data_IF_259004175738
#
_entry.id   IF_259004175738
#
_cell.length_a   1.000
_cell.length_b   1.000
_cell.length_c   1.000
_cell.angle_alpha   90.00
_cell.angle_beta   90.00
_cell.angle_gamma   90.00
#
_symmetry.space_group_name_H-M   'P 1'
#
loop_
_entity.id
_entity.type
_entity.pdbx_description
1 polymer ?
#
# COMPACT_ATOMS: atom_id res chain seq x y z
N UNK A 1 27.14 -40.17 75.61
CA UNK A 1 28.63 -40.28 75.28
C UNK A 1 28.42 -41.69 75.08
N UNK A 2 29.40 -41.75 73.40
CA UNK A 2 29.70 -42.96 72.76
C UNK A 2 30.84 -43.30 73.09
N UNK A 3 31.74 -43.07 73.89
CA UNK A 3 33.24 -43.73 73.95
C UNK A 3 33.74 -43.54 75.24
N UNK A 4 32.82 -43.30 76.11
CA UNK A 4 32.90 -43.85 77.93
C UNK A 4 33.25 -45.15 78.30
N UNK A 5 34.37 -45.76 78.34
CA UNK A 5 35.22 -47.20 78.57
C UNK A 5 36.02 -47.54 77.47
N UNK A 6 36.12 -47.28 76.40
CA UNK A 6 36.94 -47.84 75.30
C UNK A 6 38.38 -47.48 75.72
N UNK A 7 39.35 -48.37 75.42
CA UNK A 7 40.88 -48.19 75.41
C UNK A 7 41.41 -47.57 73.76
N UNK A 8 42.21 -46.16 74.71
CA UNK A 8 42.40 -44.96 74.08
C UNK A 8 42.89 -45.58 72.78
N UNK A 9 43.45 -46.66 72.61
CA UNK A 9 43.82 -46.66 71.18
C UNK A 9 42.51 -46.87 70.00
N UNK A 10 41.53 -47.48 70.69
CA UNK A 10 40.44 -47.73 70.21
C UNK A 10 39.50 -46.35 69.31
N UNK A 11 39.63 -45.57 70.30
CA UNK A 11 39.01 -44.56 70.48
C UNK A 11 39.99 -43.30 69.62
N UNK A 12 40.62 -43.24 69.90
CA UNK A 12 42.05 -42.09 68.30
C UNK A 12 41.64 -43.56 66.87
N UNK A 13 41.75 -44.43 67.04
CA UNK A 13 41.47 -45.51 65.71
C UNK A 13 39.73 -45.11 65.00
N UNK A 14 39.14 -44.82 65.84
CA UNK A 14 37.72 -44.43 65.46
C UNK A 14 37.42 -42.82 65.15
N UNK A 15 38.13 -42.08 65.62
CA UNK A 15 38.22 -40.16 65.35
C UNK A 15 39.32 -40.25 63.80
N UNK A 16 40.28 -41.02 63.92
CA UNK A 16 40.87 -41.45 62.75
C UNK A 16 40.17 -41.81 61.78
N UNK A 17 39.07 -42.59 61.65
CA UNK A 17 38.30 -42.83 60.82
C UNK A 17 37.06 -42.02 60.48
N UNK A 18 36.49 -41.23 61.44
CA UNK A 18 35.89 -39.78 61.13
C UNK A 18 36.45 -38.70 60.64
N UNK A 19 37.78 -38.55 61.18
CA UNK A 19 38.34 -38.00 59.92
C UNK A 19 38.50 -38.07 58.45
N UNK A 20 38.80 -39.44 58.43
CA UNK A 20 38.69 -39.85 57.06
C UNK A 20 37.54 -39.58 56.10
N UNK A 21 36.11 -40.42 56.83
CA UNK A 21 35.09 -39.65 55.89
C UNK A 21 35.12 -38.54 56.10
N UNK A 22 34.92 -37.65 56.97
CA UNK A 22 35.10 -36.19 56.57
C UNK A 22 35.42 -35.68 55.36
N UNK A 23 37.07 -36.65 55.21
CA UNK A 23 37.83 -36.06 54.13
C UNK A 23 36.98 -36.49 52.81
N UNK A 24 36.98 -37.33 52.57
CA UNK A 24 36.33 -38.02 51.76
C UNK A 24 35.40 -37.97 51.13
N UNK A 25 33.74 -37.31 52.15
CA UNK A 25 32.66 -36.34 52.00
C UNK A 25 33.25 -35.27 51.47
N UNK A 26 34.50 -34.40 51.56
CA UNK A 26 34.73 -33.07 51.50
C UNK A 26 35.22 -33.00 50.04
N UNK A 27 36.04 -34.48 49.61
CA UNK A 27 36.64 -34.38 48.18
C UNK A 27 35.35 -34.65 47.18
N UNK A 28 34.37 -35.70 47.82
CA UNK A 28 32.99 -36.14 46.68
C UNK A 28 32.82 -34.88 46.72
N UNK A 29 32.23 -34.28 47.94
CA UNK A 29 31.32 -32.39 47.36
C UNK A 29 32.28 -31.77 46.42
N UNK A 30 33.25 -31.37 46.59
CA UNK A 30 34.20 -30.64 45.95
C UNK A 30 34.40 -31.37 44.40
N UNK A 31 34.41 -32.31 44.05
CA UNK A 31 34.09 -33.45 43.15
C UNK A 31 32.62 -33.18 42.46
N UNK A 32 31.79 -33.34 42.99
CA UNK A 32 30.78 -32.76 42.34
C UNK A 32 30.26 -31.48 42.37
N UNK A 33 30.80 -30.54 42.70
CA UNK A 33 30.96 -29.30 42.20
C UNK A 33 31.65 -28.47 41.24
N UNK A 34 32.31 -28.85 41.19
CA UNK A 34 33.64 -29.45 39.83
C UNK A 34 33.52 -29.71 38.85
N UNK A 35 32.77 -30.66 38.78
CA UNK A 35 31.92 -31.66 37.39
C UNK A 35 30.65 -31.54 37.34
N UNK A 36 30.01 -30.46 38.51
CA UNK A 36 28.77 -29.22 38.27
C UNK A 36 29.40 -28.23 37.22
N UNK A 37 30.52 -27.23 37.51
CA UNK A 37 31.17 -26.47 36.92
C UNK A 37 31.61 -27.11 34.92
N UNK A 38 32.38 -27.83 35.35
CA UNK A 38 32.67 -28.64 33.94
C UNK A 38 31.61 -29.01 32.98
N UNK A 39 30.45 -29.31 33.61
CA UNK A 39 28.92 -29.44 32.62
C UNK A 39 28.04 -28.07 32.51
N UNK A 40 28.82 -27.37 33.23
CA UNK A 40 28.22 -25.79 32.56
C UNK A 40 28.90 -25.16 31.73
N UNK A 41 30.72 -25.23 31.84
CA UNK A 41 31.08 -24.99 31.03
C UNK A 41 31.18 -25.56 29.43
N UNK A 42 31.53 -27.07 29.84
CA UNK A 42 30.37 -28.06 28.74
C UNK A 42 29.64 -27.21 27.39
N UNK A 43 28.45 -27.02 28.33
CA UNK A 43 27.45 -26.16 27.28
C UNK A 43 27.43 -25.41 26.70
N UNK A 44 28.77 -24.34 26.76
CA UNK A 44 28.98 -23.58 25.46
C UNK A 44 29.24 -23.76 24.43
N UNK A 45 29.29 -25.34 24.26
CA UNK A 45 29.32 -25.83 23.05
C UNK A 45 27.96 -25.80 22.11
N UNK A 46 26.52 -26.07 22.81
CA UNK A 46 25.57 -26.12 22.51
C UNK A 46 24.85 -24.63 22.30
N UNK A 47 25.85 -24.09 21.84
CA UNK A 47 24.97 -22.46 21.53
C UNK A 47 24.80 -22.16 20.18
N UNK A 48 23.75 -22.15 19.51
CA UNK A 48 23.23 -21.76 17.96
C UNK A 48 23.55 -19.71 18.56
N UNK A 49 23.84 -19.41 17.19
CA UNK A 49 24.11 -18.16 17.20
C UNK A 49 22.86 -17.78 15.83
N UNK A 50 22.43 -16.93 16.58
CA UNK A 50 20.85 -16.59 16.28
C UNK A 50 20.48 -14.88 15.45
N UNK A 51 21.11 -14.27 14.16
CA UNK A 51 20.54 -13.12 13.71
C UNK A 51 19.41 -13.03 13.97
N UNK A 52 18.95 -11.44 14.68
CA UNK A 52 17.73 -10.96 14.52
C UNK A 52 17.95 -9.69 14.01
N UNK A 53 17.47 -9.68 12.35
CA UNK A 53 17.42 -8.01 11.31
C UNK A 53 16.72 -7.40 12.17
N UNK A 54 16.85 -5.80 12.66
CA UNK A 54 15.78 -5.13 12.91
C UNK A 54 14.49 -4.93 11.97
N UNK A 55 15.00 -5.77 10.71
CA UNK A 55 14.13 -5.26 9.16
C UNK A 55 14.07 -6.27 8.46
N UNK A 56 13.05 -6.89 7.61
CA UNK A 56 13.14 -8.20 7.35
C UNK A 56 14.38 -7.68 5.54
N UNK A 57 13.89 -6.34 4.95
CA UNK A 57 14.53 -5.85 4.11
C UNK A 57 15.67 -4.69 4.15
N UNK A 58 16.42 -4.35 3.40
CA UNK A 58 17.14 -2.93 3.44
C UNK A 58 17.39 -2.79 2.18
N UNK A 59 17.19 -1.23 1.63
CA UNK A 59 17.39 -0.52 0.66
C UNK A 59 19.17 -0.46 0.12
N UNK A 60 19.33 -0.78 -0.78
CA UNK A 60 20.91 -0.36 -1.54
C UNK A 60 21.43 1.06 -0.90
N UNK A 61 22.84 1.05 -0.26
CA UNK A 61 22.88 2.36 0.21
C UNK A 61 22.46 2.80 1.77
N UNK A 62 21.68 1.42 2.68
CA UNK A 62 21.46 1.43 3.64
C UNK A 62 22.47 0.79 4.45
N UNK A 63 22.38 1.25 6.11
CA UNK A 63 23.06 0.05 7.09
C UNK A 63 22.40 -1.14 6.68
N UNK A 64 22.75 -2.08 7.47
CA UNK A 64 22.36 -3.56 7.98
C UNK A 64 22.09 -3.24 9.70
N UNK A 65 21.02 -3.56 9.87
CA UNK A 65 21.12 -3.02 11.62
C UNK A 65 20.12 -4.70 12.30
N UNK A 66 20.75 -4.82 13.43
CA UNK A 66 20.45 -6.05 14.17
C UNK A 66 21.36 -6.40 14.86
N UNK A 67 20.77 -7.97 15.96
CA UNK A 67 21.65 -8.08 16.94
C UNK A 67 21.79 -9.73 16.44
N UNK A 68 22.56 -10.03 17.34
CA UNK A 68 23.17 -11.80 17.26
C UNK A 68 22.84 -12.07 18.75
N UNK A 69 21.31 -12.66 18.79
CA UNK A 69 21.32 -13.73 20.42
C UNK A 69 21.97 -15.18 20.28
N UNK A 70 22.39 -15.57 21.42
CA UNK A 70 22.49 -16.93 21.69
C UNK A 70 21.71 -17.49 22.21
N UNK A 71 21.65 -18.60 21.51
CA UNK A 71 20.10 -19.82 21.94
C UNK A 71 19.80 -19.77 22.98
N UNK A 72 21.02 -19.96 24.40
CA UNK A 72 21.05 -20.08 25.93
C UNK A 72 20.85 -18.77 26.07
N UNK A 73 19.69 -18.35 27.10
CA UNK A 73 19.76 -17.06 27.63
C UNK A 73 20.10 -16.75 28.67
N UNK A 74 21.38 -16.84 28.40
CA UNK A 74 22.38 -16.66 29.68
C UNK A 74 23.04 -15.26 29.93
N UNK A 75 22.52 -14.37 30.53
CA UNK A 75 22.68 -13.35 30.51
C UNK A 75 23.91 -12.83 31.41
N UNK A 76 24.42 -13.15 31.57
CA UNK A 76 25.86 -13.15 32.11
C UNK A 76 27.13 -13.38 31.03
N UNK A 77 27.02 -14.29 29.94
CA UNK A 77 27.66 -14.55 29.02
C UNK A 77 27.92 -13.46 28.02
N UNK A 78 29.57 -13.08 27.51
CA UNK A 78 29.65 -12.07 26.80
C UNK A 78 31.26 -12.61 26.09
N UNK A 79 30.85 -12.84 24.72
CA UNK A 79 31.77 -12.99 23.78
C UNK A 79 33.14 -12.07 24.06
N UNK A 80 34.43 -12.96 24.14
CA UNK A 80 35.62 -11.83 23.93
C UNK A 80 36.07 -11.86 22.67
N UNK A 81 36.04 -11.94 21.34
CA UNK A 81 35.55 -11.62 20.15
C UNK A 81 34.86 -12.25 19.23
N UNK A 82 34.61 -11.11 18.46
CA UNK A 82 33.45 -11.66 17.27
C UNK A 82 33.67 -10.41 15.94
N UNK A 83 34.06 -12.18 15.35
CA UNK A 83 34.12 -11.84 13.86
C UNK A 83 33.01 -11.71 12.91
N UNK A 84 32.88 -10.49 11.99
CA UNK A 84 31.65 -10.73 10.90
C UNK A 84 31.71 -10.62 9.40
N UNK A 85 31.46 -10.82 8.94
CA UNK A 85 32.42 -10.68 7.42
C UNK A 85 33.82 -10.36 7.19
N UNK A 86 34.91 -11.29 7.99
CA UNK A 86 36.23 -10.54 7.90
C UNK A 86 36.32 -9.65 8.62
N UNK A 87 35.83 -9.41 9.72
CA UNK A 87 36.29 -7.77 10.05
C UNK A 87 35.90 -7.98 11.67
N UNK A 88 36.50 -7.46 12.89
CA UNK A 88 36.27 -7.58 14.26
C UNK A 88 35.28 -6.35 14.61
N UNK A 89 34.57 -6.77 15.35
CA UNK A 89 33.51 -5.87 16.00
C UNK A 89 33.81 -5.40 17.06
N UNK A 90 33.75 -3.85 16.91
CA UNK A 90 34.27 -3.14 18.23
C UNK A 90 33.54 -3.98 19.57
N UNK A 91 34.29 -3.64 20.98
CA UNK A 91 33.94 -3.80 21.87
C UNK A 91 32.72 -3.45 22.52
N UNK A 92 32.03 -2.47 22.47
CA UNK A 92 30.87 -1.30 22.76
C UNK A 92 29.68 -1.79 21.87
N UNK A 93 30.42 -2.63 21.05
CA UNK A 93 29.30 -3.61 20.24
C UNK A 93 28.77 -4.41 20.94
N UNK A 94 29.45 -5.34 21.52
CA UNK A 94 28.93 -6.33 22.39
C UNK A 94 28.75 -6.57 23.75
N UNK A 95 27.21 -6.44 23.52
CA UNK A 95 26.30 -6.46 25.09
C UNK A 95 26.12 -7.74 25.89
N UNK A 96 25.98 -7.68 27.07
CA UNK A 96 26.10 -9.02 27.89
C UNK A 96 24.50 -9.61 27.00
N UNK A 97 25.12 -10.97 26.56
CA UNK A 97 24.02 -11.54 25.64
C UNK A 97 23.10 -11.51 24.78
N UNK A 98 24.02 -10.47 23.81
CA UNK A 98 23.80 -9.91 22.42
C UNK A 98 24.97 -9.01 22.02
N UNK A 99 25.19 -9.02 21.27
CA UNK A 99 26.06 -8.40 19.76
C UNK A 99 24.95 -7.31 19.15
N UNK A 100 25.44 -6.29 18.90
CA UNK A 100 24.82 -5.29 18.20
C UNK A 100 25.66 -5.32 16.69
N UNK A 101 24.44 -6.14 15.58
CA UNK A 101 25.47 -5.36 14.31
C UNK A 101 25.00 -4.00 13.62
N UNK A 102 25.84 -3.37 13.55
CA UNK A 102 25.88 -2.26 12.00
C UNK A 102 26.65 -2.11 11.37
N UNK A 103 26.29 -2.25 9.87
CA UNK A 103 27.38 -2.29 8.66
C UNK A 103 26.63 -1.83 7.41
N UNK A 104 27.21 -1.07 6.28
CA UNK A 104 26.61 -1.03 5.36
C UNK A 104 25.68 -2.55 4.65
N UNK A 105 24.45 -2.19 4.45
CA UNK A 105 23.80 -3.35 3.81
C UNK A 105 24.30 -4.29 2.38
N UNK A 106 25.13 -3.72 1.64
CA UNK A 106 25.81 -4.14 0.18
C UNK A 106 25.13 -3.38 -0.79
N UNK A 107 25.20 -4.03 -1.73
CA UNK A 107 24.50 -3.97 -3.16
C UNK A 107 23.45 -4.48 -3.27
N UNK A 108 22.16 -5.00 -4.18
CA UNK A 108 20.85 -5.21 -3.94
C UNK A 108 21.21 -6.76 -4.53
N UNK A 109 20.42 -7.53 -3.79
CA UNK A 109 20.48 -9.31 -3.67
C UNK A 109 20.32 -9.86 -2.44
N UNK A 110 20.81 -11.14 -2.72
CA UNK A 110 20.80 -11.73 -1.17
C UNK A 110 22.18 -11.87 -0.88
N UNK A 111 22.19 -11.77 0.44
CA UNK A 111 23.61 -11.72 1.12
C UNK A 111 23.43 -12.33 2.30
N UNK A 112 24.70 -12.42 2.47
CA UNK A 112 24.92 -13.81 3.85
C UNK A 112 25.84 -12.73 5.02
N UNK A 113 24.90 -13.17 6.15
CA UNK A 113 26.38 -12.81 7.54
C UNK A 113 26.85 -13.83 7.64
N UNK A 114 28.28 -13.99 7.94
CA UNK A 114 29.10 -15.18 8.02
C UNK A 114 30.18 -14.78 8.79
N UNK A 115 30.13 -15.15 9.88
CA UNK A 115 31.37 -14.92 11.19
C UNK A 115 31.59 -15.81 12.71
N UNK A 116 31.66 -15.57 13.22
CA UNK A 116 32.09 -16.03 14.66
C UNK A 116 32.37 -15.67 15.87
N UNK A 117 31.28 -15.97 16.74
CA UNK A 117 31.79 -15.49 18.15
C UNK A 117 33.27 -16.41 18.86
N UNK A 118 34.17 -15.69 20.01
CA UNK A 118 35.19 -16.58 20.34
C UNK A 118 34.86 -16.20 21.55
N UNK A 119 35.13 -17.66 22.62
CA UNK A 119 34.84 -17.22 23.64
C UNK A 119 36.48 -18.33 24.64
N UNK A 120 37.08 -16.97 25.32
CA UNK A 120 38.27 -17.75 25.92
C UNK A 120 38.13 -18.70 27.66
N UNK A 121 38.06 -19.81 27.86
CA UNK A 121 37.74 -21.10 28.43
C UNK A 121 39.23 -21.35 28.78
N UNK A 122 39.63 -20.80 29.80
CA UNK A 122 40.97 -21.03 30.26
C UNK A 122 42.07 -21.03 29.18
N UNK A 123 42.81 -21.71 28.99
CA UNK A 123 43.62 -21.94 27.71
C UNK A 123 42.83 -22.38 26.33
N UNK A 124 41.82 -22.58 26.20
CA UNK A 124 41.24 -22.70 25.16
C UNK A 124 40.23 -22.13 24.66
N UNK A 125 39.92 -21.68 23.17
CA UNK A 125 39.38 -20.66 22.26
C UNK A 125 38.17 -21.65 21.95
N UNK A 126 36.76 -21.24 22.33
CA UNK A 126 35.94 -21.95 21.72
C UNK A 126 35.15 -20.87 20.74
N UNK A 127 35.05 -21.85 19.73
CA UNK A 127 34.14 -21.02 18.62
C UNK A 127 33.01 -21.06 17.89
N UNK A 128 32.16 -20.58 18.44
CA UNK A 128 30.37 -20.35 17.59
C UNK A 128 30.55 -20.10 16.09
N UNK A 129 30.17 -21.04 15.21
CA UNK A 129 29.77 -20.28 13.83
C UNK A 129 28.50 -19.10 13.83
N UNK A 130 28.99 -18.56 13.44
CA UNK A 130 27.13 -17.63 12.38
C UNK A 130 26.93 -17.61 11.29
N UNK A 131 25.89 -18.07 11.25
CA UNK A 131 25.42 -17.76 9.10
C UNK A 131 24.37 -17.39 9.16
N UNK A 132 24.04 -16.75 8.60
CA UNK A 132 22.30 -15.70 8.14
C UNK A 132 22.58 -15.20 6.83
N UNK A 133 21.24 -14.71 6.18
CA UNK A 133 20.82 -14.57 5.05
C UNK A 133 20.14 -13.08 5.60
N UNK A 134 20.05 -11.97 4.73
CA UNK A 134 19.40 -11.16 4.61
C UNK A 134 19.33 -10.57 3.15
N UNK A 135 17.80 -10.00 2.63
CA UNK A 135 17.72 -9.81 1.25
C UNK A 135 17.98 -7.72 1.31
N UNK A 136 18.92 -7.28 -0.18
CA UNK A 136 18.93 -6.10 -0.23
C UNK A 136 18.01 -5.74 -1.18
N UNK A 137 17.09 -4.82 -1.08
CA UNK A 137 16.17 -4.36 -2.10
C UNK A 137 16.84 -2.93 -2.83
N UNK A 138 16.32 -2.67 -3.72
CA UNK A 138 16.75 -0.95 -4.22
C UNK A 138 16.11 0.17 -3.93
N UNK A 139 16.33 1.13 -3.12
CA UNK A 139 15.41 2.16 -3.05
C UNK A 139 14.62 2.26 -3.77
N UNK A 140 13.11 2.56 -3.18
CA UNK A 140 12.10 3.07 -4.26
C UNK A 140 12.89 4.26 -4.72
N UNK A 141 13.09 4.51 -5.93
CA UNK A 141 12.80 5.85 -6.88
C UNK A 141 11.60 6.44 -7.58
N UNK A 142 10.86 6.07 -7.32
CA UNK A 142 9.22 6.19 -7.98
C UNK A 142 7.95 5.54 -7.60
N UNK A 143 6.82 6.13 -7.50
CA UNK A 143 5.81 5.78 -7.04
C UNK A 143 4.96 5.14 -8.66
N UNK A 144 4.22 4.24 -7.94
CA UNK A 144 3.27 3.87 -9.19
C UNK A 144 1.96 4.17 -8.99
N UNK A 145 1.19 5.05 -9.79
CA UNK A 145 0.17 6.10 -10.16
C UNK A 145 -0.60 5.49 -11.34
N UNK A 146 -1.55 4.79 -11.05
CA UNK A 146 -2.55 4.24 -12.17
C UNK A 146 -3.66 5.43 -12.01
N UNK A 147 -4.35 5.56 -13.13
CA UNK A 147 -5.54 6.39 -13.27
C UNK A 147 -6.08 4.86 -13.22
N UNK A 148 -7.78 4.27 -12.78
CA UNK A 148 -8.20 3.15 -12.61
C UNK A 148 -8.70 3.32 -14.00
N UNK A 149 -8.71 3.92 -15.14
CA UNK A 149 -9.28 4.28 -16.57
C UNK A 149 -7.95 4.91 -17.12
N UNK A 150 -6.82 3.87 -17.41
CA UNK A 150 -5.80 5.00 -18.22
C UNK A 150 -5.19 6.21 -17.85
N UNK A 151 -3.57 6.80 -18.62
CA UNK A 151 -3.20 7.78 -18.11
C UNK A 151 -4.10 9.02 -18.76
N UNK A 152 -5.28 8.84 -18.58
CA UNK A 152 -6.12 10.55 -18.81
C UNK A 152 -7.04 10.46 -17.65
N UNK A 153 -7.21 11.87 -17.48
CA UNK A 153 -8.13 12.35 -16.51
C UNK A 153 -9.22 13.34 -17.52
N UNK A 154 -10.73 13.34 -17.21
CA UNK A 154 -11.41 14.04 -17.40
C UNK A 154 -11.98 14.84 -16.72
N UNK A 155 -12.38 16.21 -17.56
CA UNK A 155 -12.72 17.66 -16.77
C UNK A 155 -14.30 17.34 -16.34
N UNK A 156 -14.58 17.93 -15.62
CA UNK A 156 -16.08 17.59 -15.27
C UNK A 156 -16.57 16.90 -14.53
N UNK A 157 -15.70 15.95 -14.19
CA UNK A 157 -15.93 14.52 -13.20
C UNK A 157 -15.00 14.63 -12.29
N UNK A 158 -15.38 13.24 -11.58
CA UNK A 158 -14.33 12.95 -10.39
C UNK A 158 -13.64 11.87 -10.98
N UNK A 159 -11.87 12.07 -10.67
CA UNK A 159 -11.01 10.56 -11.25
C UNK A 159 -10.78 10.23 -10.17
N UNK A 160 -10.42 8.43 -10.22
CA UNK A 160 -10.82 7.86 -9.04
C UNK A 160 -8.75 7.44 -9.67
N UNK A 161 -8.51 7.77 -8.20
CA UNK A 161 -6.38 6.87 -8.14
C UNK A 161 -6.43 6.48 -7.26
N UNK A 162 -5.54 5.25 -7.50
CA UNK A 162 -4.88 4.39 -6.68
C UNK A 162 -3.51 4.75 -6.45
N UNK A 163 -2.69 5.26 -5.50
CA UNK A 163 -1.61 5.34 -5.25
C UNK A 163 -0.62 4.81 -4.36
N UNK A 164 0.39 4.11 -4.72
CA UNK A 164 1.27 3.10 -3.74
C UNK A 164 2.54 3.76 -3.77
N UNK A 165 3.78 3.60 -2.90
CA UNK A 165 4.71 3.48 -3.38
C UNK A 165 5.71 2.49 -3.10
N UNK A 166 6.16 1.83 -3.37
CA UNK A 166 6.84 0.43 -3.40
C UNK A 166 8.24 0.76 -2.20
N UNK A 167 7.74 -0.04 -0.86
CA UNK A 167 9.21 -0.02 0.30
C UNK A 167 8.22 0.98 0.68
N UNK A 168 7.84 1.81 0.41
CA UNK A 168 6.97 3.23 1.65
C UNK A 168 5.45 2.50 1.72
N UNK A 169 5.18 2.40 3.40
CA UNK A 169 3.66 3.01 4.13
C UNK A 169 3.33 3.97 3.15
N UNK A 170 1.85 3.35 2.89
CA UNK A 170 0.70 4.28 2.93
C UNK A 170 0.53 5.80 3.68
N UNK A 171 0.75 5.31 4.79
CA UNK A 171 0.52 6.95 5.74
C UNK A 171 1.71 7.70 5.42
N UNK A 172 3.25 7.45 5.06
CA UNK A 172 3.88 8.24 4.49
C UNK A 172 4.16 8.80 2.89
N UNK A 173 3.20 7.98 2.24
CA UNK A 173 3.12 8.96 1.01
C UNK A 173 2.61 9.86 0.75
N UNK A 174 2.71 11.37 0.37
CA UNK A 174 1.65 12.31 -0.20
C UNK A 174 2.13 13.06 -1.38
N UNK A 175 0.54 12.44 -2.09
CA UNK A 175 -0.21 13.20 -3.19
C UNK A 175 -0.17 14.45 -3.36
N UNK A 176 -0.92 14.98 -1.59
CA UNK A 176 -1.52 16.40 -2.03
C UNK A 176 -1.19 17.54 -2.64
N UNK A 177 0.40 17.25 -3.00
CA UNK A 177 0.43 18.66 -3.88
C UNK A 177 0.28 18.91 -5.07
N UNK A 178 -0.73 17.82 -5.54
CA UNK A 178 -1.41 18.19 -6.80
C UNK A 178 -2.62 18.32 -6.70
N UNK A 179 -2.47 19.71 -7.64
CA UNK A 179 -4.00 20.64 -7.04
C UNK A 179 -5.62 20.22 -7.49
N UNK A 180 -6.65 19.81 -6.66
CA UNK A 180 -7.58 19.17 -6.80
C UNK A 180 -7.37 17.73 -6.34
N UNK A 181 -6.68 16.90 -6.02
CA UNK A 181 -6.06 15.90 -5.78
C UNK A 181 -7.02 15.91 -4.10
N UNK A 182 -7.30 14.54 -3.47
CA UNK A 182 -7.46 14.41 -2.36
C UNK A 182 -7.69 13.08 -1.95
N UNK A 183 -7.85 12.66 -0.43
CA UNK A 183 -7.98 11.58 0.20
C UNK A 183 -9.31 11.07 -0.20
N UNK A 184 -9.51 9.49 -0.64
CA UNK A 184 -10.53 9.03 -0.66
C UNK A 184 -11.14 8.85 -2.23
N UNK A 185 -12.23 8.07 -2.63
CA UNK A 185 -12.57 7.94 -4.08
C UNK A 185 -13.71 7.49 -4.10
N UNK A 186 -14.84 7.94 -4.58
CA UNK A 186 -16.38 7.12 -4.84
C UNK A 186 -15.72 6.25 -5.55
N UNK A 187 -16.36 5.03 -4.49
CA UNK A 187 -17.08 3.58 -5.05
C UNK A 187 -18.48 3.53 -5.63
N UNK A 188 -19.15 4.06 -6.54
CA UNK A 188 -20.66 3.44 -6.75
C UNK A 188 -21.01 5.22 -5.99
N UNK A 189 -22.41 4.94 -5.13
CA UNK A 189 -22.53 5.98 -4.34
C UNK A 189 -22.11 6.26 -3.00
N UNK A 190 -20.58 5.15 -2.58
CA UNK A 190 -20.37 5.29 -1.38
C UNK A 190 -18.77 5.90 -1.69
N UNK A 191 -18.63 6.66 -0.53
CA UNK A 191 -17.03 7.32 -0.41
C UNK A 191 -16.01 6.13 0.12
N UNK A 192 -14.71 5.65 -0.21
CA UNK A 192 -14.57 4.79 0.23
C UNK A 192 -12.93 5.55 0.33
N UNK A 193 -12.54 5.25 2.16
CA UNK A 193 -11.25 6.52 2.15
C UNK A 193 -10.33 5.32 2.96
N UNK A 194 -9.53 4.40 1.90
CA UNK A 194 -9.06 3.35 2.38
C UNK A 194 -7.25 4.17 2.35
N UNK A 195 -6.38 3.75 2.43
CA UNK A 195 -5.22 4.00 2.43
C UNK A 195 -4.87 3.72 0.64
N UNK A 196 -4.30 4.85 0.11
CA UNK A 196 -3.74 4.10 -1.03
C UNK A 196 -4.95 4.99 -2.01
N UNK A 197 -5.93 5.19 -1.02
CA UNK A 197 -7.51 5.77 -2.10
C UNK A 197 -7.31 7.25 -2.42
N UNK A 198 -7.29 8.02 -3.35
CA UNK A 198 -7.27 9.36 -3.94
C UNK A 198 -8.24 9.70 -5.09
N UNK A 199 -8.62 11.34 -5.30
CA UNK A 199 -9.71 11.51 -5.96
C UNK A 199 -9.03 12.61 -6.21
N UNK A 200 -8.94 12.76 -8.27
CA UNK A 200 -8.61 14.15 -8.89
C UNK A 200 -10.21 15.00 -9.02
N UNK A 201 -10.19 15.62 -8.16
CA UNK A 201 -11.69 16.06 -8.65
C UNK A 201 -11.80 17.62 -9.63
N UNK A 202 -12.54 17.56 -10.45
CA UNK A 202 -12.08 17.96 -11.88
C UNK A 202 -13.56 18.89 -12.04
N UNK A 203 -14.73 18.39 -11.12
CA UNK A 203 -16.05 19.22 -11.37
C UNK A 203 -15.68 20.62 -11.88
N UNK A 204 -15.26 20.92 -10.78
CA UNK A 204 -14.59 22.41 -10.71
C UNK A 204 -13.61 22.79 -11.36
N UNK A 205 -12.82 23.10 -12.52
CA UNK A 205 -11.63 23.33 -12.87
C UNK A 205 -10.59 24.17 -11.42
N UNK A 206 -9.52 23.33 -11.28
CA UNK A 206 -8.68 24.18 -10.71
C UNK A 206 -8.03 25.34 -11.22
N UNK A 207 -7.87 26.61 -10.60
CA UNK A 207 -7.24 27.77 -11.23
C UNK A 207 -5.76 27.72 -11.83
N UNK A 208 -4.84 26.61 -11.14
CA UNK A 208 -4.00 26.30 -11.73
C UNK A 208 -3.94 25.50 -12.77
N UNK A 209 -5.27 24.52 -13.18
CA UNK A 209 -4.77 23.53 -14.35
C UNK A 209 -6.18 23.95 -15.66
N UNK A 210 -6.19 25.93 -15.27
CA UNK A 210 -7.11 26.24 -16.31
C UNK A 210 -6.06 26.63 -17.82
N UNK A 211 -6.83 25.78 -18.70
CA UNK A 211 -6.13 26.09 -20.36
C UNK A 211 -5.41 24.94 -20.04
N UNK A 212 -5.21 23.99 -19.37
CA UNK A 212 -3.83 23.16 -19.40
C UNK A 212 -4.52 21.56 -19.89
N UNK A 213 -3.61 21.13 -20.97
CA UNK A 213 -4.02 19.65 -21.79
C UNK A 213 -3.34 18.73 -20.69
N UNK A 214 -2.62 19.07 -19.12
CA UNK A 214 -1.62 18.09 -18.50
C UNK A 214 -1.94 18.19 -17.30
N UNK A 215 -1.96 17.04 -16.53
CA UNK A 215 -1.86 17.46 -15.30
C UNK A 215 -0.43 16.30 -14.76
N UNK A 216 0.60 16.96 -13.95
CA UNK A 216 1.26 16.11 -13.58
C UNK A 216 0.99 15.76 -12.24
N UNK A 217 0.76 14.36 -11.80
CA UNK A 217 0.48 14.33 -10.26
C UNK A 217 1.86 13.86 -9.73
N UNK A 218 1.98 14.59 -8.51
CA UNK A 218 3.07 14.76 -8.07
C UNK A 218 3.12 13.96 -6.49
N UNK A 219 3.90 12.93 -6.33
CA UNK A 219 3.75 11.81 -4.98
C UNK A 219 4.81 12.29 -4.55
N UNK A 220 4.94 12.50 -3.42
CA UNK A 220 5.99 12.15 -2.43
C UNK A 220 6.11 11.12 -1.15
N UNK A 221 6.90 10.70 -1.42
CA UNK A 221 7.19 9.43 -0.57
C UNK A 221 8.02 9.56 0.86
N UNK A 222 7.60 9.69 2.19
CA UNK A 222 9.19 9.56 2.99
C UNK A 222 9.57 8.26 3.53
N UNK A 223 10.46 8.29 3.45
CA UNK A 223 11.76 6.89 3.53
C UNK A 223 11.85 6.60 5.36
N UNK A 224 11.95 5.80 5.69
CA UNK A 224 12.25 5.06 7.21
C UNK A 224 13.54 6.21 7.47
N UNK A 225 14.40 6.43 6.75
CA UNK A 225 15.51 7.45 7.14
C UNK A 225 15.67 9.19 6.92
N UNK A 226 13.89 9.26 7.41
CA UNK A 226 13.45 10.96 6.61
C UNK A 226 13.67 11.47 5.02
N UNK A 227 14.65 10.25 4.44
CA UNK A 227 14.96 11.02 2.82
C UNK A 227 13.47 11.16 2.65
N UNK A 228 13.29 12.36 1.87
CA UNK A 228 12.40 12.14 0.66
C UNK A 228 12.57 11.93 -0.96
N UNK A 229 11.63 10.91 -1.43
CA UNK A 229 11.61 10.71 -3.17
C UNK A 229 10.40 11.38 -3.71
N UNK A 230 10.80 11.78 -4.61
CA UNK A 230 9.38 12.92 -5.45
C UNK A 230 9.35 11.69 -6.79
N UNK A 231 7.77 11.90 -7.06
CA UNK A 231 7.55 11.22 -8.47
C UNK A 231 7.10 12.12 -9.15
N UNK A 232 6.84 12.49 -10.49
CA UNK A 232 5.25 12.97 -10.84
C UNK A 232 5.10 12.44 -11.85
N UNK A 233 3.63 11.77 -12.76
CA UNK A 233 3.40 11.27 -13.32
C UNK A 233 3.00 12.04 -14.61
N UNK A 234 3.01 12.37 -16.02
CA UNK A 234 1.74 13.11 -16.66
C UNK A 234 0.40 12.68 -16.64
N UNK A 235 -1.17 13.08 -16.73
CA UNK A 235 -1.84 12.45 -17.04
C UNK A 235 -2.43 13.69 -18.10
N UNK A 236 -3.24 12.85 -19.47
CA UNK A 236 -3.37 14.24 -20.21
C UNK A 236 -5.34 14.50 -19.80
N UNK A 237 -5.63 15.67 -19.54
CA UNK A 237 -6.95 16.33 -19.58
C UNK A 237 -7.75 16.17 -20.78
N UNK A 238 -8.78 15.51 -20.98
CA UNK A 238 -9.47 15.07 -21.67
C UNK A 238 -11.20 16.33 -21.48
N UNK A 239 -11.99 16.74 -22.30
CA UNK A 239 -13.06 17.26 -22.51
C UNK A 239 -13.95 15.59 -22.18
N UNK A 240 -15.15 16.32 -21.17
CA UNK A 240 -16.40 15.45 -21.68
C UNK A 240 -16.71 14.99 -22.88
N UNK A 241 -17.06 13.66 -23.26
CA UNK A 241 -17.26 13.85 -25.04
C UNK A 241 -18.57 13.81 -24.92
N UNK A 242 -19.32 14.09 -26.42
CA UNK A 242 -20.05 14.33 -26.57
C UNK A 242 -21.17 13.11 -26.47
N UNK A 243 -22.76 13.10 -25.56
CA UNK A 243 -23.20 12.18 -25.15
C UNK A 243 -24.08 12.36 -26.38
N UNK A 244 -25.11 10.93 -26.52
CA UNK A 244 -25.92 10.39 -27.64
C UNK A 244 -27.40 11.48 -26.95
N UNK A 245 -28.23 11.85 -27.59
CA UNK A 245 -29.89 11.78 -27.53
C UNK A 245 -30.46 10.46 -27.23
N UNK A 246 -31.13 10.23 -26.19
CA UNK A 246 -32.23 9.21 -26.16
C UNK A 246 -33.22 9.31 -26.08
N UNK A 247 -33.61 8.45 -26.74
CA UNK A 247 -35.87 8.33 -25.56
C UNK A 247 -36.24 6.68 -25.48
N UNK A 248 -36.05 6.62 -23.93
CA UNK A 248 -36.34 5.56 -23.06
C UNK A 248 -34.96 4.66 -22.99
N UNK A 249 -33.67 5.37 -23.42
CA UNK A 249 -32.39 4.47 -23.84
C UNK A 249 -31.96 4.30 -25.25
N UNK A 250 -33.04 4.28 -25.73
CA UNK A 250 -32.40 4.41 -27.55
C UNK A 250 -32.16 5.31 -28.18
N UNK A 251 -31.14 5.16 -28.78
CA UNK A 251 -30.32 6.65 -29.42
C UNK A 251 -30.26 6.28 -31.04
N UNK A 252 -29.88 7.03 -31.08
CA UNK A 252 -30.19 7.28 -33.34
C UNK A 252 -31.03 7.44 -33.78
N UNK A 253 -31.24 6.29 -34.79
CA UNK A 253 -32.62 6.28 -35.60
C UNK A 253 -33.49 5.81 -34.80
N UNK A 254 -34.93 5.46 -34.59
CA UNK A 254 -35.91 4.61 -34.38
C UNK A 254 -37.38 5.04 -34.81
N UNK A 255 -38.27 4.13 -34.61
CA UNK A 255 -39.72 4.25 -35.18
C UNK A 255 -40.45 3.96 -34.04
N UNK A 256 -41.90 5.04 -33.66
CA UNK A 256 -42.51 4.89 -32.84
C UNK A 256 -43.61 5.16 -33.41
N UNK A 257 -44.75 4.92 -32.61
CA UNK A 257 -45.87 5.82 -32.13
C UNK A 257 -46.21 7.67 -32.08
N UNK A 258 -47.23 8.21 -32.81
CA UNK A 258 -47.27 9.52 -32.70
C UNK A 258 -47.47 9.72 -30.95
N UNK A 259 -48.37 9.22 -30.52
CA UNK A 259 -49.07 9.33 -28.90
C UNK A 259 -47.98 8.69 -27.85
N UNK A 260 -47.28 8.10 -28.41
CA UNK A 260 -45.92 8.04 -27.62
C UNK A 260 -44.92 9.07 -27.51
N UNK A 261 -44.21 9.25 -28.84
CA UNK A 261 -43.26 10.63 -29.12
C UNK A 261 -43.92 11.80 -28.44
N UNK A 262 -45.10 12.18 -28.29
CA UNK A 262 -45.91 13.00 -28.21
C UNK A 262 -45.69 13.33 -25.99
N UNK A 263 -45.42 12.27 -25.79
CA UNK A 263 -45.48 12.01 -23.66
C UNK A 263 -43.57 11.42 -23.30
N UNK A 264 -43.07 11.39 -24.99
CA UNK A 264 -41.84 10.97 -24.57
C UNK A 264 -40.73 12.01 -23.86
N UNK A 265 -40.22 12.04 -23.46
CA UNK A 265 -38.62 12.24 -22.31
C UNK A 265 -37.62 12.03 -23.17
N UNK A 266 -36.77 13.45 -23.37
CA UNK A 266 -35.76 13.52 -24.38
C UNK A 266 -34.50 12.93 -23.72
N UNK A 267 -33.70 12.55 -23.28
CA UNK A 267 -32.52 12.86 -22.29
C UNK A 267 -31.54 12.63 -23.41
N UNK A 268 -30.40 12.84 -22.49
CA UNK A 268 -28.91 11.77 -23.29
C UNK A 268 -28.28 11.45 -22.64
N UNK A 269 -27.64 10.50 -22.75
CA UNK A 269 -26.57 9.15 -22.09
C UNK A 269 -25.17 9.63 -23.13
N UNK A 270 -23.87 8.62 -22.10
CA UNK A 270 -22.84 8.39 -22.82
C UNK A 270 -22.93 7.45 -22.96
N UNK A 271 -22.11 7.37 -24.75
CA UNK A 271 -21.89 5.67 -24.70
C UNK A 271 -19.90 5.63 -24.22
N UNK A 272 -20.01 4.22 -23.83
CA UNK A 272 -18.53 4.22 -23.56
C UNK A 272 -17.60 5.44 -22.73
N UNK A 273 -18.35 6.40 -21.86
CA UNK A 273 -18.13 7.25 -21.00
C UNK A 273 -17.89 6.20 -19.36
N UNK A 274 -17.29 5.49 -18.91
CA UNK A 274 -17.08 4.87 -17.86
C UNK A 274 -17.39 5.84 -16.48
N UNK A 275 -17.74 7.18 -16.63
CA UNK A 275 -17.75 8.04 -15.33
C UNK A 275 -19.39 8.40 -14.99
N UNK A 276 -19.24 8.15 -13.60
CA UNK A 276 -21.06 8.35 -13.23
C UNK A 276 -20.94 10.18 -12.71
N UNK A 277 -22.04 10.39 -14.10
CA UNK A 277 -22.35 11.95 -14.70
C UNK A 277 -23.69 11.74 -15.21
N UNK A 278 -24.35 11.85 -14.31
CA UNK A 278 -25.72 12.12 -14.70
C UNK A 278 -26.43 13.11 -15.42
N UNK A 279 -26.94 12.90 -16.62
CA UNK A 279 -27.37 13.84 -17.62
C UNK A 279 -28.92 14.61 -17.02
N UNK A 280 -29.56 15.76 -17.36
CA UNK A 280 -30.48 16.43 -17.76
C UNK A 280 -30.72 16.64 -19.01
N UNK A 281 -31.85 16.91 -19.47
CA UNK A 281 -31.76 17.64 -20.87
C UNK A 281 -32.26 19.19 -20.71
N UNK A 282 -31.70 20.57 -20.86
CA UNK A 282 -32.36 21.55 -20.94
C UNK A 282 -32.96 22.15 -21.87
N UNK A 283 -32.40 21.92 -22.97
CA UNK A 283 -33.64 22.53 -23.79
C UNK A 283 -33.60 21.06 -25.59
N UNK A 284 -34.00 21.42 -26.30
CA UNK A 284 -33.62 20.91 -27.88
C UNK A 284 -34.53 21.57 -28.86
N UNK A 285 -34.55 20.93 -30.07
CA UNK A 285 -35.44 21.15 -31.19
C UNK A 285 -35.73 20.34 -31.41
N UNK A 286 -36.93 20.39 -32.20
CA UNK A 286 -37.79 19.30 -33.12
C UNK A 286 -38.36 19.74 -34.00
N UNK A 287 -38.08 18.93 -35.13
CA UNK A 287 -38.14 19.76 -36.82
C UNK A 287 -39.24 18.13 -37.24
N UNK A 288 -40.65 18.41 -37.22
CA UNK A 288 -41.54 17.97 -37.81
C UNK A 288 -41.30 17.99 -39.20
N UNK A 289 -41.29 17.12 -40.19
CA UNK A 289 -41.83 16.99 -41.43
C UNK A 289 -42.92 17.70 -42.06
N UNK A 290 -42.80 18.68 -43.13
CA UNK A 290 -44.13 19.56 -43.43
C UNK A 290 -44.57 20.21 -42.33
N UNK A 291 -43.94 20.55 -40.86
CA UNK A 291 -44.96 21.45 -40.07
C UNK A 291 -43.55 22.48 -39.38
N UNK A 292 -42.11 22.12 -39.33
CA UNK A 292 -41.56 23.27 -39.39
C UNK A 292 -40.71 22.69 -38.33
N UNK A 293 -40.15 23.64 -37.47
CA UNK A 293 -39.23 23.46 -35.98
C UNK A 293 -39.89 24.53 -34.88
N UNK A 294 -39.99 23.18 -33.91
CA UNK A 294 -40.42 23.85 -32.22
C UNK A 294 -39.13 23.63 -31.56
N UNK A 295 -39.10 24.53 -30.65
CA UNK A 295 -38.33 24.93 -29.73
C UNK A 295 -39.03 24.08 -28.04
N UNK A 296 -38.38 22.84 -27.77
CA UNK A 296 -38.55 22.94 -26.58
C UNK A 296 -37.99 22.96 -25.33
N UNK A 297 -38.32 23.40 -24.05
CA UNK A 297 -37.98 23.78 -22.90
C UNK A 297 -37.75 22.62 -22.17
N UNK A 298 -36.81 22.41 -21.33
CA UNK A 298 -36.53 20.95 -20.71
C UNK A 298 -36.23 19.58 -21.39
N UNK A 299 -37.04 18.37 -20.71
CA UNK A 299 -36.74 17.25 -21.57
C UNK A 299 -38.45 16.59 -22.17
N UNK A 300 -39.05 17.76 -21.78
CA UNK A 300 -40.58 17.39 -23.12
C UNK A 300 -40.81 18.26 -24.25
N UNK A 301 -41.52 17.50 -25.25
CA UNK A 301 -42.41 18.17 -26.15
C UNK A 301 -43.35 19.77 -25.48
N UNK A 302 -43.00 20.55 -26.11
CA UNK A 302 -43.84 22.01 -25.97
C UNK A 302 -44.85 21.54 -26.92
N UNK A 303 -46.09 22.33 -26.18
CA UNK A 303 -47.63 22.39 -26.40
C UNK A 303 -47.68 22.39 -27.82
N UNK A 304 -47.12 23.58 -28.45
CA UNK A 304 -46.94 23.87 -29.99
C UNK A 304 -46.66 23.08 -30.58
N UNK A 305 -45.51 21.92 -30.69
CA UNK A 305 -45.04 20.63 -30.84
C UNK A 305 -45.46 19.42 -30.89
N UNK A 306 -46.33 19.52 -29.82
CA UNK A 306 -47.50 18.26 -29.71
C UNK A 306 -48.57 18.59 -30.10
N UNK A 307 -49.02 19.95 -30.70
CA UNK A 307 -49.87 19.81 -31.57
C UNK A 307 -49.58 19.77 -33.02
N UNK A 308 -48.81 20.43 -33.83
CA UNK A 308 -47.95 19.85 -34.58
C UNK A 308 -47.36 18.58 -35.04
N UNK A 309 -47.61 17.75 -34.00
CA UNK A 309 -47.07 16.26 -34.18
C UNK A 309 -48.67 15.47 -34.53
N UNK A 310 -49.34 16.03 -34.04
CA UNK A 310 -51.03 15.38 -33.72
C UNK A 310 -51.41 15.70 -35.50
N UNK A 311 -50.80 16.73 -36.22
CA UNK A 311 -50.98 16.39 -38.17
C UNK A 311 -49.74 16.31 -38.99
N UNK A 312 -49.13 15.51 -38.46
CA UNK A 312 -48.27 14.72 -38.92
C UNK A 312 -48.53 13.38 -39.43
N UNK A 313 -48.50 12.94 -40.65
CA UNK A 313 -48.43 11.78 -41.68
C UNK A 313 -47.50 10.24 -41.01
N UNK A 314 -48.18 9.79 -41.21
CA UNK A 314 -47.70 7.92 -40.84
C UNK A 314 -46.38 8.34 -41.83
N UNK A 315 -45.18 7.71 -41.44
CA UNK A 315 -44.19 7.41 -42.33
C UNK A 315 -43.16 8.57 -42.08
N UNK A 316 -43.63 9.64 -41.41
CA UNK A 316 -43.12 11.37 -41.75
C UNK A 316 -41.87 11.35 -40.53
N UNK A 317 -41.03 11.63 -40.93
CA UNK A 317 -39.34 11.89 -39.75
C UNK A 317 -39.57 12.76 -39.27
N UNK A 318 -39.12 12.36 -38.24
CA UNK A 318 -39.00 13.86 -37.32
C UNK A 318 -37.47 13.79 -36.76
N UNK A 319 -36.92 15.04 -36.46
CA UNK A 319 -35.62 14.98 -36.22
C UNK A 319 -35.21 15.93 -35.26
N UNK A 320 -34.83 14.99 -33.93
CA UNK A 320 -34.68 15.93 -32.63
C UNK A 320 -33.19 16.33 -32.70
N UNK A 321 -32.51 17.46 -32.76
CA UNK A 321 -31.50 18.48 -32.55
C UNK A 321 -31.06 19.46 -31.84
N UNK A 322 -30.02 19.53 -31.65
CA UNK A 322 -29.78 21.04 -30.78
C UNK A 322 -30.03 20.25 -29.03
N UNK A 323 -29.69 19.04 -28.69
CA UNK A 323 -30.00 18.53 -27.34
C UNK A 323 -29.13 18.83 -26.15
N UNK A 324 -29.35 19.96 -25.75
CA UNK A 324 -28.43 20.52 -24.55
C UNK A 324 -28.50 19.84 -23.66
N UNK A 325 -27.49 19.21 -23.02
CA UNK A 325 -27.70 18.38 -21.58
C UNK A 325 -27.01 19.50 -20.68
N UNK A 326 -27.40 19.15 -19.62
CA UNK A 326 -26.81 19.71 -18.30
C UNK A 326 -26.34 18.56 -17.54
N UNK A 327 -25.11 18.64 -16.95
CA UNK A 327 -24.41 17.57 -15.73
C UNK A 327 -25.05 17.66 -14.33
N UNK A 328 -25.36 17.08 -13.76
CA UNK A 328 -25.66 16.77 -12.40
C UNK A 328 -24.20 17.49 -11.34
N UNK A 329 -23.99 18.54 -10.48
CA UNK A 329 -22.70 18.00 -9.82
C UNK A 329 -21.75 18.76 -10.56
N UNK A 330 -22.06 19.14 -11.84
CA UNK A 330 -20.58 19.65 -12.52
C UNK A 330 -20.31 21.29 -13.24
N UNK A 331 -20.03 22.18 -12.75
CA UNK A 331 -19.96 23.58 -13.75
C UNK A 331 -18.84 23.26 -15.14
N UNK A 332 -18.76 21.93 -15.60
CA UNK A 332 -18.65 22.34 -16.97
C UNK A 332 -19.57 22.00 -17.63
N UNK A 333 -19.24 22.79 -18.95
CA UNK A 333 -20.50 22.65 -20.30
C UNK A 333 -20.16 21.52 -20.58
N UNK A 334 -21.07 20.65 -20.66
CA UNK A 334 -21.90 19.47 -21.59
C UNK A 334 -21.53 19.75 -23.38
N UNK A 335 -20.77 19.44 -24.51
CA UNK A 335 -21.31 19.46 -25.59
C UNK A 335 -22.77 18.76 -25.64
N UNK A 336 -23.48 19.39 -26.59
CA UNK A 336 -24.69 19.15 -27.42
C UNK A 336 -24.67 17.65 -27.41
N UNK A 337 -25.76 16.95 -27.41
CA UNK A 337 -26.09 15.89 -27.72
C UNK A 337 -25.80 14.79 -29.56
N UNK A 338 -25.73 14.37 -29.72
CA UNK A 338 -26.25 13.66 -31.16
C UNK A 338 -27.70 13.76 -31.49
N UNK A 339 -28.07 13.82 -32.58
CA UNK A 339 -29.83 14.04 -32.73
C UNK A 339 -30.29 12.26 -32.75
N UNK A 340 -31.50 13.03 -32.77
CA UNK A 340 -32.25 11.70 -32.73
C UNK A 340 -33.41 11.86 -34.12
N UNK A 341 -33.42 10.69 -35.28
CA UNK A 341 -34.54 10.14 -35.78
C UNK A 341 -35.17 9.57 -35.79
N UNK A 342 -37.04 9.88 -35.77
CA UNK A 342 -37.71 9.36 -35.31
C UNK A 342 -38.46 9.19 -36.44
N UNK A 343 -39.13 7.84 -36.88
CA UNK A 343 -40.29 7.27 -38.07
C UNK A 343 -41.59 7.19 -37.50
N UNK A 344 -42.16 7.87 -37.42
CA UNK A 344 -43.78 8.14 -37.26
C UNK A 344 -44.03 6.42 -37.70
N UNK A 345 -44.89 5.59 -36.89
CA UNK A 345 -45.69 4.46 -37.03
C UNK A 345 -46.65 4.82 -36.99
N UNK A 346 -47.63 4.62 -37.01
CA UNK A 346 -49.23 4.69 -37.08
C UNK A 346 -49.55 5.55 -35.71
#
# INVERSE_FOLDING_TARGET
>A
MFYQGYPLVASITKFTMLQADVKTIESELLSAMLQGKLKIEASLTNFDAIVVPDKTAFFSGDNFTGRIILGKNDKTLKADKVLINGAELDQSSMLTGQTILEFPAGPVGEREIVGEFQFKEGDSIITIPVNSTYAVVPKPNSATVSADKMNVVYQGVRNPFSISFAGIPDNKVDPLATPGLRKGKLVGKKERKSAGDYELDLRKMPAALKGKKTINVKVVGTLASGERVVTEVPFRIKPIPSPLGSIDGETGSMSMNRAYLASAIIDAQFNGFDFDLPLSVDNFKINIQGKGVFICEGDELSAQAKQALRGARRGSQITITDIAPKGRGTSTIIPTAAPLIVTLKN
#
